data_IF_251292048816
#
_entry.id   IF_251292048816
#
_cell.length_a   1.000
_cell.length_b   1.000
_cell.length_c   1.000
_cell.angle_alpha   90.00
_cell.angle_beta   90.00
_cell.angle_gamma   90.00
#
_symmetry.space_group_name_H-M   'P 1'
#
loop_
_entity.id
_entity.type
_entity.pdbx_description
1 polymer ?
#
# COMPACT_ATOMS: atom_id res chain seq x y z
N UNK A 1 -29.95 -21.62 8.07
CA UNK A 1 -29.66 -20.61 6.77
C UNK A 1 -28.69 -19.37 6.84
N UNK A 2 -27.49 -19.90 6.37
CA UNK A 2 -26.55 -19.25 6.11
C UNK A 2 -26.56 -18.49 4.59
N UNK A 3 -26.69 -17.39 5.01
CA UNK A 3 -26.50 -16.53 3.77
C UNK A 3 -25.36 -16.21 3.53
N UNK A 4 -24.68 -16.74 2.48
CA UNK A 4 -23.48 -16.72 0.83
C UNK A 4 -23.68 -15.00 0.72
N UNK A 5 -22.45 -14.82 1.70
CA UNK A 5 -22.09 -13.58 1.43
C UNK A 5 -21.20 -14.02 0.32
N UNK A 6 -21.91 -13.01 -1.39
CA UNK A 6 -21.11 -13.23 -2.32
C UNK A 6 -19.14 -12.68 -1.97
N UNK A 7 -18.44 -13.55 -2.37
CA UNK A 7 -17.18 -12.50 -2.07
C UNK A 7 -16.93 -11.93 -2.73
N UNK A 8 -16.44 -10.39 -2.17
CA UNK A 8 -16.03 -9.65 -3.29
C UNK A 8 -14.90 -9.98 -4.00
N UNK A 9 -15.49 -9.48 -4.95
CA UNK A 9 -13.89 -10.00 -6.46
C UNK A 9 -13.30 -8.25 -6.59
N UNK A 10 -12.02 -8.65 -5.76
CA UNK A 10 -11.04 -7.29 -6.34
C UNK A 10 -10.32 -7.29 -7.36
N UNK A 11 -10.43 -8.32 -7.89
CA UNK A 11 -9.68 -8.24 -9.62
C UNK A 11 -10.96 -7.33 -10.30
N UNK A 12 -12.32 -8.29 -10.26
CA UNK A 12 -13.32 -7.39 -10.94
C UNK A 12 -13.35 -6.02 -11.10
N UNK A 13 -13.00 -5.07 -9.10
CA UNK A 13 -13.08 -4.06 -9.10
C UNK A 13 -12.54 -2.92 -9.89
N UNK A 14 -11.14 -3.91 -9.58
CA UNK A 14 -9.50 -3.29 -10.19
C UNK A 14 -9.60 -3.48 -11.40
N UNK A 15 -10.75 -3.81 -12.30
CA UNK A 15 -10.55 -4.57 -13.58
C UNK A 15 -10.52 -2.94 -14.58
N UNK A 16 -9.38 -3.30 -15.07
CA UNK A 16 -9.02 -1.96 -16.25
C UNK A 16 -8.09 -2.35 -17.63
N UNK A 17 -8.88 -1.74 -18.40
CA UNK A 17 -8.81 -1.60 -19.88
C UNK A 17 -7.34 -0.42 -20.54
N UNK A 18 -7.12 -0.91 -21.88
CA UNK A 18 -6.31 -0.03 -22.39
C UNK A 18 -4.62 -0.46 -22.12
N UNK A 19 -3.64 0.27 -22.99
CA UNK A 19 -2.76 0.09 -22.56
C UNK A 19 -1.98 1.53 -22.32
N UNK A 20 -0.91 1.52 -21.20
CA UNK A 20 0.11 2.41 -20.73
C UNK A 20 -0.66 3.64 -20.53
N UNK A 21 -0.61 4.82 -21.01
CA UNK A 21 -0.93 6.15 -20.50
C UNK A 21 -2.39 6.55 -20.89
N UNK A 22 -3.47 5.07 -21.26
CA UNK A 22 -4.46 4.89 -21.82
C UNK A 22 -5.01 4.28 -21.16
N UNK A 23 -4.40 3.63 -19.98
CA UNK A 23 -5.41 2.56 -19.23
C UNK A 23 -6.10 3.32 -18.33
N UNK A 24 -7.50 2.61 -18.46
CA UNK A 24 -8.54 3.07 -17.34
C UNK A 24 -9.14 1.95 -16.68
N UNK A 25 -9.44 2.29 -15.26
CA UNK A 25 -10.63 1.17 -14.79
C UNK A 25 -12.16 1.06 -15.12
N UNK A 26 -12.55 -0.09 -15.69
CA UNK A 26 -13.70 -0.43 -16.18
C UNK A 26 -14.98 0.49 -14.66
N UNK A 27 -14.76 0.62 -13.94
CA UNK A 27 -15.39 1.05 -12.84
C UNK A 27 -14.94 1.98 -11.86
N UNK A 28 -14.48 3.18 -13.11
CA UNK A 28 -13.89 4.29 -12.74
C UNK A 28 -14.21 4.91 -11.23
N UNK A 29 -15.18 5.19 -11.37
CA UNK A 29 -16.21 6.09 -10.86
C UNK A 29 -16.39 5.34 -9.18
N UNK A 30 -16.20 4.25 -9.07
CA UNK A 30 -16.53 3.38 -8.10
C UNK A 30 -15.02 3.13 -7.64
N UNK A 31 -13.79 3.32 -7.80
CA UNK A 31 -12.19 2.79 -7.63
C UNK A 31 -11.88 4.74 -7.04
N UNK A 32 -12.59 6.12 -7.84
CA UNK A 32 -12.84 6.75 -7.25
C UNK A 32 -13.57 7.25 -5.92
N UNK A 33 -14.44 6.46 -5.71
CA UNK A 33 -14.93 6.40 -4.03
C UNK A 33 -14.17 5.88 -3.38
N UNK A 34 -13.44 4.39 -3.39
CA UNK A 34 -12.83 3.69 -3.04
C UNK A 34 -11.62 4.95 -2.29
N UNK A 35 -10.65 5.37 -3.63
CA UNK A 35 -10.21 6.19 -3.17
C UNK A 35 -10.37 7.47 -2.11
N UNK A 36 -11.29 8.39 -1.95
CA UNK A 36 -12.24 9.41 -1.37
C UNK A 36 -12.51 8.43 0.06
N UNK A 37 -12.79 7.47 0.11
CA UNK A 37 -12.97 6.83 1.27
C UNK A 37 -11.98 6.40 2.13
N UNK A 38 -10.25 5.97 1.59
CA UNK A 38 -9.33 5.63 2.26
C UNK A 38 -8.37 6.80 2.68
N UNK A 39 -8.61 8.49 2.41
CA UNK A 39 -8.42 9.20 2.44
C UNK A 39 -9.40 10.14 3.47
N UNK A 40 -10.47 8.99 4.12
CA UNK A 40 -11.65 9.70 5.03
C UNK A 40 -12.53 11.28 3.87
N UNK A 41 -12.53 11.45 2.82
CA UNK A 41 -12.96 12.27 2.54
C UNK A 41 -14.32 11.96 2.36
N UNK A 42 -15.14 10.77 2.13
CA UNK A 42 -16.54 10.09 2.25
C UNK A 42 -16.72 9.36 3.53
N UNK A 43 -17.64 10.27 4.36
CA UNK A 43 -18.19 10.04 5.68
C UNK A 43 -19.61 9.89 4.90
N UNK A 44 -19.93 8.55 5.04
CA UNK A 44 -21.36 7.79 5.00
C UNK A 44 -22.01 9.03 5.99
N UNK A 45 -23.39 8.96 5.75
CA UNK A 45 -24.45 9.92 6.47
C UNK A 45 -24.86 8.99 7.68
N UNK A 46 -23.83 7.54 8.19
CA UNK A 46 -24.54 6.96 9.11
C UNK A 46 -23.17 7.12 9.70
N UNK A 47 -23.42 8.21 10.61
CA UNK A 47 -22.37 8.50 11.70
C UNK A 47 -22.44 7.78 12.67
N UNK A 48 -23.17 6.61 12.91
CA UNK A 48 -23.21 5.37 14.30
C UNK A 48 -22.47 4.23 14.01
N UNK A 49 -21.50 4.16 13.07
CA UNK A 49 -20.76 3.27 13.02
C UNK A 49 -19.53 3.88 13.74
N UNK A 50 -19.17 5.15 13.39
CA UNK A 50 -17.97 5.77 14.52
C UNK A 50 -17.75 6.11 15.55
N UNK A 51 -19.23 5.97 16.27
CA UNK A 51 -19.42 5.69 17.80
C UNK A 51 -18.71 4.26 18.33
N UNK A 52 -18.59 3.35 17.95
CA UNK A 52 -18.43 1.91 18.54
C UNK A 52 -17.18 1.87 18.67
N UNK A 53 -16.25 2.73 18.65
CA UNK A 53 -14.38 2.23 19.61
C UNK A 53 -13.39 1.63 18.47
N UNK A 54 -14.73 0.46 17.68
CA UNK A 54 -13.84 -0.55 17.60
C UNK A 54 -13.89 -0.94 15.96
N UNK A 55 -14.07 0.52 14.80
CA UNK A 55 -13.38 0.34 13.34
C UNK A 55 -12.37 0.89 13.36
N UNK A 56 -11.15 -0.02 12.85
CA UNK A 56 -9.67 0.76 12.17
C UNK A 56 -10.03 2.08 11.46
N UNK A 57 -9.34 3.04 11.89
CA UNK A 57 -9.71 4.20 10.96
C UNK A 57 -9.02 4.11 9.58
N UNK A 58 -9.54 4.58 8.78
CA UNK A 58 -8.76 4.89 7.43
C UNK A 58 -7.44 5.00 6.97
N UNK A 59 -6.70 4.40 6.27
CA UNK A 59 -5.33 4.56 6.41
C UNK A 59 -5.01 5.85 5.95
N UNK A 60 -4.90 6.62 5.25
CA UNK A 60 -4.64 7.83 4.83
C UNK A 60 -5.46 8.91 5.91
N UNK A 61 -6.18 8.98 6.57
CA UNK A 61 -7.17 10.06 7.20
C UNK A 61 -6.59 10.04 8.23
N UNK A 62 -6.62 9.03 8.81
CA UNK A 62 -5.60 9.01 10.36
C UNK A 62 -3.64 9.63 10.31
N UNK A 63 -3.49 10.82 11.05
CA UNK A 63 -2.37 11.34 11.67
C UNK A 63 -1.49 10.38 11.73
N UNK A 64 -2.17 9.02 12.75
CA UNK A 64 -0.94 8.19 13.35
C UNK A 64 -0.44 7.32 12.49
N UNK A 65 -0.97 7.15 11.12
CA UNK A 65 -0.80 5.99 10.30
C UNK A 65 -0.11 7.06 9.27
N UNK A 66 -0.14 8.15 8.78
CA UNK A 66 0.53 8.81 7.73
C UNK A 66 2.05 8.77 7.49
N UNK A 67 2.77 8.35 8.84
CA UNK A 67 4.22 8.27 8.73
C UNK A 67 4.52 6.61 8.30
N UNK A 68 3.93 5.53 8.66
CA UNK A 68 3.57 4.07 8.05
C UNK A 68 3.40 4.45 6.49
N UNK A 69 2.48 5.51 5.92
CA UNK A 69 2.12 5.23 5.13
C UNK A 69 2.66 6.24 3.58
N UNK A 70 4.28 6.92 4.23
CA UNK A 70 4.96 7.42 4.20
C UNK A 70 5.39 6.75 2.43
N UNK A 71 5.76 5.49 2.19
CA UNK A 71 6.58 4.59 1.51
C UNK A 71 5.69 3.04 1.19
N UNK A 72 4.66 3.28 0.36
CA UNK A 72 3.35 2.71 0.14
C UNK A 72 3.84 1.28 -0.79
N UNK A 73 3.59 0.07 -0.95
CA UNK A 73 3.42 -0.43 -2.16
C UNK A 73 2.05 -1.53 -2.27
N UNK A 74 1.49 -0.92 -3.17
CA UNK A 74 -0.20 -1.53 -4.06
C UNK A 74 0.10 -2.67 -4.70
N UNK A 75 -0.71 -3.37 -4.54
CA UNK A 75 -0.29 -4.95 -5.40
C UNK A 75 -2.09 -4.91 -5.67
N UNK A 76 -1.61 -4.82 -7.42
CA UNK A 76 -2.83 -4.61 -8.13
C UNK A 76 -3.33 -5.69 -9.29
N UNK A 77 -4.21 -5.93 -9.40
CA UNK A 77 -4.74 -7.50 -10.39
C UNK A 77 -3.52 -7.84 -11.34
N UNK A 78 -3.64 -6.79 -12.28
CA UNK A 78 -2.62 -6.52 -13.66
C UNK A 78 -2.20 -5.52 -13.83
N UNK A 79 -1.53 -5.46 -14.90
CA UNK A 79 -0.31 -4.21 -15.81
C UNK A 79 -1.56 -3.07 -15.76
N UNK A 80 -2.41 -3.57 -16.71
CA UNK A 80 -3.60 -2.23 -16.77
C UNK A 80 -4.07 -1.36 -15.71
N UNK A 81 -4.14 -2.97 -14.91
CA UNK A 81 -4.89 -2.12 -13.39
C UNK A 81 -3.50 -0.49 -12.74
N UNK A 82 -2.54 -0.97 -12.78
CA UNK A 82 -0.91 -0.43 -12.56
C UNK A 82 -1.05 1.00 -12.98
N UNK A 83 -1.30 0.64 -14.32
CA UNK A 83 -1.54 1.98 -14.86
C UNK A 83 -2.37 2.94 -15.03
N UNK A 84 -4.03 2.22 -14.75
CA UNK A 84 -5.04 3.03 -15.01
C UNK A 84 -5.15 3.60 -13.36
N UNK A 85 -4.16 3.01 -12.12
CA UNK A 85 -4.29 3.40 -10.75
C UNK A 85 -3.22 4.61 -11.14
N UNK A 86 -2.05 4.58 -11.68
CA UNK A 86 -1.22 5.77 -12.01
C UNK A 86 -2.03 6.98 -12.01
N UNK A 87 -2.67 6.74 -13.54
CA UNK A 87 -3.78 7.85 -14.15
C UNK A 87 -4.98 8.45 -13.51
N UNK A 88 -5.45 7.26 -12.51
CA UNK A 88 -6.27 8.32 -11.61
C UNK A 88 -5.95 8.92 -10.66
N UNK A 89 -4.82 8.87 -9.92
CA UNK A 89 -3.93 9.81 -8.90
C UNK A 89 -3.57 11.02 -9.27
N UNK A 90 -3.02 10.78 -10.87
CA UNK A 90 -2.41 12.43 -11.21
C UNK A 90 -3.96 13.00 -11.89
N UNK A 91 -4.72 13.01 -11.88
CA UNK A 91 -6.19 13.64 -12.07
C UNK A 91 -6.29 14.63 -11.32
N UNK A 92 -6.77 15.98 -11.80
CA UNK A 92 -6.85 17.05 -11.00
C UNK A 92 -7.57 17.28 -10.03
N UNK A 93 -8.30 16.65 -9.82
CA UNK A 93 -9.14 16.25 -8.46
C UNK A 93 -8.81 15.81 -7.51
N UNK A 94 -7.60 14.73 -7.66
CA UNK A 94 -6.85 14.14 -6.39
C UNK A 94 -5.38 14.63 -5.90
N UNK A 95 -6.34 16.04 -5.58
CA UNK A 95 -4.90 16.84 -5.30
C UNK A 95 -3.94 16.32 -4.42
N UNK A 96 -4.61 15.60 -3.23
CA UNK A 96 -4.09 14.67 -2.20
C UNK A 96 -3.19 13.86 -2.53
N UNK A 97 -2.89 13.17 -3.58
CA UNK A 97 -1.89 12.17 -4.13
C UNK A 97 -1.18 12.93 -4.88
N UNK A 98 -1.36 14.31 -5.26
CA UNK A 98 0.00 14.83 -6.14
C UNK A 98 0.84 14.78 -4.94
N UNK A 99 1.14 14.61 -3.70
CA UNK A 99 1.90 14.92 -2.68
C UNK A 99 2.99 13.70 -2.97
N UNK A 100 2.36 12.35 -3.43
CA UNK A 100 3.07 11.42 -3.42
C UNK A 100 3.88 10.99 -5.01
N UNK A 101 4.76 10.40 -5.00
CA UNK A 101 5.61 10.30 -6.08
C UNK A 101 4.67 8.61 -6.75
N UNK A 102 4.14 8.54 -7.42
CA UNK A 102 3.58 7.24 -7.77
C UNK A 102 4.57 6.52 -9.53
N UNK A 103 5.14 5.59 -8.77
CA UNK A 103 6.01 4.52 -9.71
C UNK A 103 5.21 3.42 -9.92
N UNK A 104 5.12 3.11 -11.32
CA UNK A 104 4.62 1.88 -11.99
C UNK A 104 5.97 0.99 -11.93
N UNK A 105 5.55 -0.12 -11.31
CA UNK A 105 6.38 -1.05 -11.34
C UNK A 105 5.78 -2.41 -12.08
N UNK A 106 5.39 -2.30 -13.09
CA UNK A 106 4.56 -3.57 -13.63
C UNK A 106 4.66 -3.51 -15.42
N UNK A 107 4.43 -4.05 -16.24
CA UNK A 107 4.40 -4.79 -17.26
C UNK A 107 5.99 -4.44 -18.35
N UNK A 108 6.02 -4.55 -19.25
CA UNK A 108 7.49 -4.78 -19.47
C UNK A 108 8.48 -3.22 -20.06
N UNK A 109 7.41 -1.77 -19.88
CA UNK A 109 7.83 -0.85 -19.65
C UNK A 109 8.59 -0.73 -18.21
N UNK A 110 8.40 -1.07 -16.99
CA UNK A 110 9.10 -1.79 -15.83
C UNK A 110 10.47 -2.25 -15.87
N UNK A 111 10.99 -2.78 -16.82
CA UNK A 111 12.11 -4.05 -17.13
C UNK A 111 11.76 -4.99 -16.70
N UNK A 112 13.04 -6.29 -17.16
CA UNK A 112 12.78 -7.52 -16.27
C UNK A 112 13.15 -7.46 -15.37
N UNK A 113 12.10 -8.28 -14.16
CA UNK A 113 12.72 -8.88 -12.33
C UNK A 113 13.14 -7.25 -12.15
N UNK A 114 14.44 -7.48 -11.75
CA UNK A 114 15.64 -6.01 -10.99
C UNK A 114 15.20 -5.08 -11.47
N UNK A 115 15.18 -4.53 -12.45
CA UNK A 115 14.92 -3.73 -13.35
C UNK A 115 14.48 -2.37 -12.78
N UNK A 116 13.23 -2.67 -12.40
CA UNK A 116 12.05 -1.96 -12.05
C UNK A 116 12.47 -1.64 -10.32
N UNK A 117 13.71 -1.91 -9.86
CA UNK A 117 14.10 -1.14 -8.50
C UNK A 117 14.69 -0.14 -8.56
N UNK A 118 15.19 0.08 -9.01
CA UNK A 118 16.26 1.71 -10.15
C UNK A 118 15.35 2.75 -9.76
N UNK A 119 14.12 2.82 -10.28
CA UNK A 119 13.29 3.42 -10.35
C UNK A 119 12.71 4.40 -9.06
N UNK A 120 12.66 2.79 -8.63
CA UNK A 120 11.54 2.99 -6.79
C UNK A 120 12.27 3.45 -6.05
N UNK A 121 13.77 3.15 -5.79
CA UNK A 121 14.90 3.57 -5.16
C UNK A 121 15.44 5.08 -5.38
N UNK A 122 15.69 5.56 -6.53
CA UNK A 122 15.68 7.19 -6.76
C UNK A 122 14.10 7.65 -6.27
N UNK A 123 12.99 7.26 -6.84
CA UNK A 123 11.85 8.37 -5.98
C UNK A 123 11.91 8.15 -4.55
N UNK A 124 12.15 7.53 -3.44
CA UNK A 124 12.47 7.22 -2.06
C UNK A 124 13.15 8.10 -1.51
N UNK A 125 14.82 8.14 -3.06
CA UNK A 125 15.64 8.82 -1.90
C UNK A 125 16.38 8.46 -0.90
N UNK A 126 16.51 9.42 0.19
CA UNK A 126 16.73 9.23 1.59
C UNK A 126 15.82 8.45 2.21
N UNK A 127 14.59 9.01 2.20
CA UNK A 127 13.07 8.47 2.34
C UNK A 127 12.95 9.42 3.47
N UNK A 128 13.15 10.46 3.89
CA UNK A 128 12.42 11.25 4.60
C UNK A 128 11.19 12.87 4.27
N UNK A 129 12.53 12.73 2.97
CA UNK A 129 11.62 13.83 2.61
C UNK A 129 10.34 13.73 1.67
N UNK A 130 10.43 12.07 0.75
CA UNK A 130 9.42 12.10 -0.18
C UNK A 130 8.23 11.34 0.19
N UNK A 131 7.18 11.07 -0.31
CA UNK A 131 6.67 10.10 0.16
C UNK A 131 6.42 9.40 -1.57
N UNK A 132 5.99 7.89 -1.42
CA UNK A 132 5.54 7.22 -2.84
C UNK A 132 4.82 6.28 -2.76
N UNK A 133 4.55 6.06 -3.64
CA UNK A 133 3.29 4.47 -3.74
C UNK A 133 3.95 3.75 -4.94
N UNK A 134 4.59 3.05 -4.46
CA UNK A 134 4.70 1.96 -5.61
C UNK A 134 3.31 0.61 -6.30
N UNK A 135 3.03 1.05 -7.71
CA UNK A 135 2.22 0.29 -7.87
C UNK A 135 2.52 -1.46 -8.41
N UNK A 136 2.19 -2.31 -8.20
CA UNK A 136 2.89 -3.71 -8.82
C UNK A 136 1.55 -4.78 -9.45
N UNK A 137 2.07 -5.64 -9.88
CA UNK A 137 0.39 -6.72 -10.11
C UNK A 137 1.89 -7.87 -9.98
N UNK A 138 3.04 -8.04 -9.29
CA UNK A 138 4.06 -9.32 -9.31
C UNK A 138 5.42 -9.18 -9.37
N UNK A 139 6.27 -7.84 -9.95
CA UNK A 139 7.05 -7.83 -9.93
C UNK A 139 7.41 -7.03 -8.75
N UNK A 140 8.59 -7.04 -8.09
CA UNK A 140 9.23 -6.27 -7.04
C UNK A 140 8.57 -7.10 -5.82
N UNK A 141 7.70 -8.75 -5.97
CA UNK A 141 7.30 -9.42 -4.88
C UNK A 141 7.98 -10.23 -4.40
N UNK A 142 9.22 -11.09 -4.73
CA UNK A 142 9.93 -11.69 -4.65
C UNK A 142 11.83 -10.73 -4.95
N UNK A 143 12.41 -11.20 -4.14
CA UNK A 143 14.24 -11.06 -4.32
C UNK A 143 14.08 -9.93 -4.20
N UNK A 144 13.43 -9.25 -3.78
CA UNK A 144 14.11 -7.46 -3.58
C UNK A 144 13.44 -7.03 -2.05
N UNK A 145 14.53 -6.16 -0.99
CA UNK A 145 14.40 -5.57 -0.21
C UNK A 145 14.73 -3.93 -0.47
N UNK A 146 13.62 -3.45 -0.08
CA UNK A 146 13.15 -2.00 -0.13
C UNK A 146 12.61 -1.65 1.51
N UNK A 147 13.51 -1.12 2.35
CA UNK A 147 13.43 -1.15 3.97
C UNK A 147 12.32 0.04 3.98
N UNK A 148 12.09 1.07 2.86
CA UNK A 148 11.69 2.39 3.12
C UNK A 148 9.82 1.86 3.63
N UNK A 149 9.79 0.88 2.40
CA UNK A 149 7.85 0.34 2.49
C UNK A 149 7.96 -0.14 4.14
N UNK A 150 7.02 0.67 3.99
CA UNK A 150 6.06 0.74 5.92
C UNK A 150 4.53 -0.10 5.68
N UNK A 151 4.07 -0.42 4.05
CA UNK A 151 2.55 -0.55 4.12
C UNK A 151 2.84 -0.90 2.91
N UNK A 152 1.62 -1.93 2.92
CA UNK A 152 1.38 -2.69 1.54
C UNK A 152 -0.44 -2.66 1.71
N UNK A 153 -0.96 -2.26 0.54
CA UNK A 153 -2.15 -2.41 0.07
C UNK A 153 -2.35 -3.61 -0.51
N UNK A 154 -2.80 -4.33 -0.89
CA UNK A 154 -3.74 -5.21 -1.18
C UNK A 154 -4.64 -5.75 -1.63
N UNK A 155 -4.73 -5.31 -3.07
CA UNK A 155 -5.92 -4.29 -4.28
C UNK A 155 -6.50 -5.38 -4.70
N UNK A 156 -5.93 -6.87 -4.88
CA UNK A 156 -6.36 -8.13 -5.35
C UNK A 156 -6.51 -9.49 -5.05
N UNK A 157 -7.51 -9.98 -5.58
CA UNK A 157 -7.92 -11.75 -4.89
C UNK A 157 -6.83 -12.38 -4.73
N UNK A 158 -5.76 -12.84 -4.31
CA UNK A 158 -4.99 -14.16 -4.17
C UNK A 158 -5.58 -15.42 -4.00
N UNK A 159 -5.17 -16.60 -4.94
CA UNK A 159 -5.49 -17.56 -4.96
C UNK A 159 -5.08 -18.51 -4.10
N UNK A 160 -3.36 -18.16 -4.01
CA UNK A 160 -2.12 -18.58 -3.51
C UNK A 160 -1.91 -18.36 -2.11
N UNK A 161 -1.87 -18.64 -0.85
CA UNK A 161 -1.36 -18.17 0.39
C UNK A 161 0.13 -17.47 0.27
N UNK A 162 1.01 -18.74 -0.59
CA UNK A 162 2.54 -18.00 -0.84
C UNK A 162 2.60 -17.08 -1.23
N UNK A 163 2.07 -16.36 -2.29
CA UNK A 163 2.15 -15.53 -2.59
C UNK A 163 1.59 -13.93 -2.18
N UNK A 164 0.84 -13.85 -0.98
CA UNK A 164 0.28 -13.81 -0.27
C UNK A 164 0.89 -12.85 0.83
N UNK A 165 1.88 -14.28 1.44
CA UNK A 165 3.19 -14.38 2.26
C UNK A 165 4.19 -13.44 1.43
N UNK A 166 4.91 -13.72 0.38
CA UNK A 166 5.70 -13.11 -0.22
C UNK A 166 5.65 -12.13 -0.47
N UNK A 167 4.50 -11.06 -0.24
CA UNK A 167 4.03 -9.45 -0.97
C UNK A 167 4.13 -9.15 0.51
N UNK A 168 3.49 -9.44 1.77
CA UNK A 168 3.35 -9.34 3.15
C UNK A 168 4.55 -8.74 3.74
N UNK A 169 5.62 -9.91 3.06
CA UNK A 169 7.28 -9.79 3.74
C UNK A 169 7.89 -8.47 3.50
N UNK A 170 7.37 -8.04 2.72
CA UNK A 170 8.34 -6.74 1.69
C UNK A 170 8.16 -5.41 2.51
N UNK A 171 7.12 -5.42 3.05
CA UNK A 171 6.95 -4.40 3.95
C UNK A 171 7.63 -4.39 5.29
N UNK A 172 8.09 -5.61 5.64
CA UNK A 172 7.96 -6.08 7.28
C UNK A 172 9.92 -6.25 7.34
N UNK A 173 10.92 -5.76 6.58
CA UNK A 173 12.09 -5.33 6.46
C UNK A 173 12.50 -3.96 7.28
N UNK A 174 13.54 -4.75 8.59
CA UNK A 174 13.79 -3.03 9.52
C UNK A 174 14.25 -1.95 8.18
N UNK A 175 13.89 -0.93 9.14
CA UNK A 175 14.87 0.04 8.23
C UNK A 175 15.64 1.21 9.56
N UNK A 176 17.22 0.91 9.25
CA UNK A 176 18.37 1.47 9.75
C UNK A 176 18.60 2.80 9.14
N UNK A 177 19.19 3.63 10.27
CA UNK A 177 20.35 4.63 9.18
C UNK A 177 21.64 4.76 10.56
N UNK A 178 22.51 5.27 10.14
CA UNK A 178 23.59 5.41 11.19
C UNK A 178 23.20 7.20 11.52
N UNK A 179 23.38 6.78 12.98
CA UNK A 179 23.09 8.51 13.19
C UNK A 179 24.37 8.97 13.73
N UNK A 180 24.85 9.89 12.92
CA UNK A 180 25.99 10.12 12.99
C UNK A 180 25.93 11.44 14.43
N UNK A 181 25.27 12.05 14.92
CA UNK A 181 25.12 12.89 15.88
C UNK A 181 24.86 11.67 17.37
N UNK A 182 24.79 10.30 17.50
CA UNK A 182 24.53 9.75 18.40
C UNK A 182 26.21 9.75 19.19
N UNK A 183 25.94 9.54 20.44
CA UNK A 183 27.50 8.91 21.24
C UNK A 183 28.35 7.95 20.81
N UNK A 184 27.68 7.28 19.63
CA UNK A 184 28.44 6.20 18.91
C UNK A 184 28.05 6.64 17.43
N UNK A 185 29.12 7.05 16.65
CA UNK A 185 28.56 7.27 15.05
C UNK A 185 28.50 6.22 14.36
N UNK A 186 28.80 5.02 14.93
CA UNK A 186 28.18 3.44 14.50
C UNK A 186 27.01 2.77 14.59
N UNK A 187 26.88 3.72 15.76
CA UNK A 187 25.12 3.53 16.35
C UNK A 187 24.07 3.13 15.90
N UNK A 188 23.22 2.32 15.09
CA UNK A 188 22.40 2.45 13.62
C UNK A 188 20.80 2.80 14.18
N UNK A 189 20.11 4.37 14.12
CA UNK A 189 18.92 4.18 14.53
C UNK A 189 17.74 3.41 14.25
N UNK A 190 16.94 2.79 14.60
CA UNK A 190 15.81 1.85 14.00
C UNK A 190 14.95 2.79 13.95
N UNK A 191 14.68 2.91 12.35
CA UNK A 191 13.16 3.41 12.27
C UNK A 191 12.30 2.85 11.96
N UNK A 192 12.29 1.53 11.36
CA UNK A 192 11.11 0.54 11.55
C UNK A 192 12.08 -0.94 11.72
N UNK A 193 10.90 -1.64 13.11
CA UNK A 193 11.53 -2.78 13.28
C UNK A 193 10.74 -3.72 12.61
N UNK A 194 11.54 -5.06 12.08
CA UNK A 194 11.15 -5.92 11.58
C UNK A 194 10.06 -6.85 12.94
N UNK A 195 9.07 -7.25 11.98
CA UNK A 195 8.01 -7.75 12.85
C UNK A 195 8.32 -9.22 13.25
N UNK A 196 9.55 -9.81 13.34
CA UNK A 196 10.58 -11.13 14.18
C UNK A 196 10.70 -10.15 15.39
N UNK A 197 11.08 -9.16 15.51
CA UNK A 197 11.73 -8.67 17.09
C UNK A 197 10.72 -8.37 17.87
N UNK A 198 11.04 -9.21 19.11
CA UNK A 198 10.42 -8.87 20.31
C UNK A 198 9.06 -7.73 20.47
N UNK A 199 7.70 -7.71 19.91
CA UNK A 199 7.10 -6.57 20.41
C UNK A 199 7.40 -6.16 21.98
N UNK A 200 7.60 -4.81 21.86
CA UNK A 200 7.17 -4.34 23.43
C UNK A 200 5.75 -4.06 23.53
N UNK A 201 4.99 -4.27 24.52
CA UNK A 201 3.67 -4.48 24.63
C UNK A 201 2.96 -3.15 24.33
N UNK A 202 3.71 -1.95 24.41
CA UNK A 202 3.10 -0.86 24.23
C UNK A 202 2.91 -1.00 22.85
N UNK A 203 3.36 -1.45 21.70
CA UNK A 203 3.37 -1.14 20.77
C UNK A 203 2.86 -2.46 19.74
N UNK A 204 2.03 -3.52 20.69
CA UNK A 204 0.66 -4.00 20.15
C UNK A 204 -0.01 -3.40 19.08
N UNK A 205 -0.40 -2.09 18.96
CA UNK A 205 -1.18 -1.38 18.75
C UNK A 205 -0.93 -0.82 17.24
N UNK A 206 0.55 -0.94 16.61
CA UNK A 206 0.87 -0.02 15.50
C UNK A 206 1.76 -1.35 14.79
N UNK A 207 2.06 -2.62 15.28
CA UNK A 207 3.02 -3.24 14.31
C UNK A 207 2.67 -3.08 12.81
N UNK A 208 3.77 -3.08 11.66
CA UNK A 208 3.43 -2.34 10.46
C UNK A 208 1.89 -2.62 10.14
N UNK A 209 1.52 -1.88 9.65
CA UNK A 209 -0.09 -1.88 8.85
C UNK A 209 0.30 -2.54 7.52
N UNK A 210 0.09 -3.96 7.89
CA UNK A 210 -0.33 -4.68 6.93
C UNK A 210 -1.93 -4.57 6.55
N UNK A 211 -2.18 -4.04 5.52
CA UNK A 211 -3.49 -4.08 5.17
C UNK A 211 -4.41 -5.57 4.59
N UNK A 212 -4.45 -6.34 5.35
CA UNK A 212 -4.81 -7.96 5.09
C UNK A 212 -6.52 -7.98 4.68
N UNK A 213 -6.18 -8.20 3.50
CA UNK A 213 -7.63 -8.62 2.88
C UNK A 213 -8.01 -10.40 3.39
N UNK A 214 -7.94 -10.44 4.62
CA UNK A 214 -8.42 -12.04 5.03
C UNK A 214 -9.03 -12.52 4.13
N UNK A 215 -8.52 -14.13 4.37
CA UNK A 215 -9.55 -15.26 3.45
C UNK A 215 -10.44 -15.21 3.06
N UNK A 216 -11.44 -14.39 3.90
CA UNK A 216 -12.88 -14.79 4.26
C UNK A 216 -13.74 -13.15 4.21
N UNK A 217 -13.26 -12.60 2.90
CA UNK A 217 -14.27 -11.20 2.22
C UNK A 217 -13.44 -10.02 2.33
N UNK A 218 -13.65 -9.12 2.02
CA UNK A 218 -12.85 -7.90 1.71
C UNK A 218 -13.01 -7.23 3.27
N UNK A 219 -12.81 -7.65 4.12
CA UNK A 219 -12.11 -6.83 5.55
C UNK A 219 -11.21 -5.88 5.44
N UNK A 220 -11.31 -4.49 5.01
CA UNK A 220 -10.62 -3.29 5.14
C UNK A 220 -10.03 -3.76 6.48
N UNK A 221 -9.81 -4.57 6.87
CA UNK A 221 -9.05 -4.16 8.25
C UNK A 221 -8.00 -3.13 8.26
N UNK A 222 -7.65 -2.22 8.29
CA UNK A 222 -7.15 -1.37 8.74
C UNK A 222 -6.49 -1.70 9.90
#
# INVERSE_FOLDING_TARGET
SGGEFDEFDLNAFFEATGGYKKSRFNHKSDVQKWLDIIRGQYAPKHTEFLKTGTRPPFPYSDARLLPYLQHSFWFLPNVAACYAMANLLAEKHNVFWHEYRVIVAAGAEAGIGLDALPPVRKAIGNGFDTKTITLSCGKLTTGVTVSQWSSILMLRNLKSPETYFQAAFRVQSPWSIKNPNGDNPNEEEILKRSASGKIDDRRREFGGVSAVAGTDGPVFSL
#
